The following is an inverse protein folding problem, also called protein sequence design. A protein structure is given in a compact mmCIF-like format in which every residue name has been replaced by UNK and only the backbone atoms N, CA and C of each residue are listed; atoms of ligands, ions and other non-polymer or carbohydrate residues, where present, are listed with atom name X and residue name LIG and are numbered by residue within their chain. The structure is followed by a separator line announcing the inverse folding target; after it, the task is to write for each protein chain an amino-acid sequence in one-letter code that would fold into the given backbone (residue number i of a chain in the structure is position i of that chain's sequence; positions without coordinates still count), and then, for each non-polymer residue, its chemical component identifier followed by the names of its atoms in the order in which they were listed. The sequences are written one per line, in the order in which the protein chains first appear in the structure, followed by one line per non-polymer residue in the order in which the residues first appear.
data_IF_790733473637
#
_entry.id   IF_790733473637
#
_cell.length_a   1.000
_cell.length_b   1.000
_cell.length_c   1.000
_cell.angle_alpha   90.00
_cell.angle_beta   90.00
_cell.angle_gamma   90.00
#
_symmetry.space_group_name_H-M   'P 1'
#
loop_
_entity.id
_entity.type
_entity.pdbx_description
1 polymer ?
#
# COMPACT_ATOMS: atom_id res chain seq x y z
N UNK A 1 -38.45 -75.91 48.15
CA UNK A 1 -38.07 -75.56 46.86
C UNK A 1 -37.27 -75.80 46.24
N UNK A 2 -37.08 -75.91 44.97
CA UNK A 2 -36.22 -76.46 44.41
C UNK A 2 -34.95 -75.91 43.00
N UNK A 3 -33.96 -75.10 42.86
CA UNK A 3 -33.24 -74.78 41.78
C UNK A 3 -32.13 -73.91 42.43
N UNK A 4 -31.02 -74.08 42.58
CA UNK A 4 -29.70 -74.31 42.00
C UNK A 4 -29.64 -73.80 40.80
N UNK A 5 -27.98 -73.25 40.01
CA UNK A 5 -27.36 -73.78 39.04
C UNK A 5 -27.30 -72.32 37.94
N UNK A 6 -26.35 -71.76 38.15
CA UNK A 6 -25.24 -72.12 37.10
C UNK A 6 -24.15 -69.82 37.40
N UNK A 7 -23.13 -70.28 38.50
CA UNK A 7 -21.94 -70.82 37.62
C UNK A 7 -21.48 -69.84 36.43
N UNK A 8 -20.41 -69.10 37.21
CA UNK A 8 -19.22 -68.75 36.71
C UNK A 8 -18.25 -67.49 37.33
N UNK A 9 -17.14 -68.56 37.81
CA UNK A 9 -15.73 -68.35 37.91
C UNK A 9 -15.39 -66.82 38.67
N UNK A 10 -14.66 -66.97 40.52
CA UNK A 10 -13.80 -67.30 40.51
C UNK A 10 -12.42 -66.06 40.32
N UNK A 11 -12.60 -65.02 41.41
CA UNK A 11 -11.14 -65.15 42.05
C UNK A 11 -10.03 -64.79 40.81
N UNK A 12 -8.99 -63.97 41.92
CA UNK A 12 -8.41 -63.36 42.88
C UNK A 12 -7.71 -62.13 42.75
N UNK A 13 -7.78 -61.40 44.09
CA UNK A 13 -6.74 -60.38 44.27
C UNK A 13 -5.46 -60.86 44.60
N UNK A 14 -4.16 -60.49 45.02
CA UNK A 14 -2.96 -60.95 45.19
C UNK A 14 -1.88 -60.79 43.38
N UNK A 15 -0.88 -60.46 43.42
CA UNK A 15 0.08 -59.85 44.74
C UNK A 15 0.66 -58.80 44.04
N UNK A 16 0.78 -57.65 44.59
CA UNK A 16 2.52 -57.03 44.89
C UNK A 16 3.39 -57.68 44.07
N UNK A 17 4.73 -56.84 43.43
CA UNK A 17 5.43 -56.68 43.34
C UNK A 17 6.01 -57.38 42.13
N UNK A 18 6.17 -57.07 40.76
CA UNK A 18 7.29 -56.70 40.35
C UNK A 18 7.57 -55.71 39.06
N UNK A 19 7.24 -54.52 39.28
CA UNK A 19 7.21 -53.40 38.46
C UNK A 19 9.30 -53.36 38.01
N UNK A 20 9.64 -53.91 37.02
CA UNK A 20 10.83 -54.16 36.70
C UNK A 20 10.73 -54.48 34.60
N UNK A 21 11.36 -53.58 34.05
CA UNK A 21 11.26 -53.51 32.31
C UNK A 21 9.88 -53.59 31.46
N UNK A 22 9.65 -52.06 31.57
CA UNK A 22 9.57 -51.92 29.99
C UNK A 22 9.47 -49.76 30.15
N UNK A 23 10.84 -49.74 30.57
CA UNK A 23 11.12 -48.34 29.79
C UNK A 23 11.10 -48.06 28.45
N UNK A 24 10.41 -47.78 27.76
CA UNK A 24 10.51 -46.58 26.52
C UNK A 24 9.03 -46.32 25.76
N UNK A 25 8.97 -45.14 25.27
CA UNK A 25 8.36 -44.49 24.44
C UNK A 25 7.00 -44.63 24.77
N UNK A 26 6.20 -43.57 25.55
CA UNK A 26 5.12 -42.56 25.22
C UNK A 26 4.79 -41.47 26.25
N UNK A 27 6.03 -40.19 26.40
CA UNK A 27 6.30 -39.42 26.47
C UNK A 27 6.61 -38.07 25.89
N UNK A 28 7.18 -38.80 24.45
CA UNK A 28 7.36 -37.97 23.69
C UNK A 28 6.46 -37.45 22.87
N UNK A 29 5.24 -37.56 23.08
CA UNK A 29 4.03 -37.04 22.44
C UNK A 29 3.49 -36.00 23.53
N UNK A 30 3.92 -35.58 24.15
CA UNK A 30 2.54 -34.65 25.02
C UNK A 30 3.80 -33.58 25.27
N UNK A 31 5.15 -33.47 24.53
CA UNK A 31 5.61 -31.78 24.56
C UNK A 31 5.98 -31.24 23.03
N UNK A 32 5.52 -31.71 22.49
CA UNK A 32 5.06 -31.29 21.22
C UNK A 32 4.02 -31.11 20.61
N UNK A 33 3.05 -30.40 21.41
CA UNK A 33 2.05 -29.06 20.89
C UNK A 33 2.46 -27.94 21.62
N UNK A 34 3.52 -27.31 21.97
CA UNK A 34 4.34 -26.61 22.27
C UNK A 34 3.42 -25.23 21.03
N UNK A 35 2.95 -24.41 21.72
CA UNK A 35 1.97 -22.81 20.58
C UNK A 35 3.62 -23.01 20.18
N UNK A 36 3.70 -23.31 18.31
CA UNK A 36 3.97 -22.46 17.57
C UNK A 36 2.60 -21.24 17.32
N UNK A 37 2.61 -20.56 18.35
CA UNK A 37 2.38 -19.23 18.25
C UNK A 37 3.54 -18.86 17.06
N UNK A 38 2.93 -19.01 15.85
CA UNK A 38 4.09 -18.33 14.68
C UNK A 38 3.69 -16.92 15.23
N UNK A 39 4.95 -16.30 15.91
CA UNK A 39 5.07 -15.12 15.82
C UNK A 39 4.98 -14.55 14.42
N UNK A 40 4.03 -14.40 14.35
CA UNK A 40 3.85 -13.57 12.78
C UNK A 40 4.71 -12.13 13.20
N UNK A 41 5.87 -12.48 12.23
CA UNK A 41 6.78 -10.98 12.12
C UNK A 41 5.66 -9.91 12.41
N UNK A 42 5.51 -8.85 13.40
CA UNK A 42 5.15 -7.74 13.36
C UNK A 42 5.45 -7.37 12.35
N UNK A 43 4.74 -7.63 11.06
CA UNK A 43 5.27 -6.40 9.56
C UNK A 43 4.87 -5.44 10.22
N UNK A 44 6.21 -4.63 10.01
CA UNK A 44 5.20 -3.06 10.56
C UNK A 44 4.90 -2.41 9.30
N UNK A 45 3.46 -1.90 9.92
CA UNK A 45 2.31 -1.53 9.23
C UNK A 45 2.91 -0.24 9.18
N UNK A 46 3.35 -0.20 7.30
CA UNK A 46 3.69 1.68 6.94
C UNK A 46 2.80 2.05 6.00
N UNK A 47 2.10 3.10 6.75
CA UNK A 47 1.36 3.95 5.87
C UNK A 47 1.58 5.34 5.04
N UNK A 48 3.11 5.01 5.25
CA UNK A 48 3.74 6.30 4.16
C UNK A 48 3.43 5.72 2.38
N UNK A 49 3.42 6.48 2.05
CA UNK A 49 2.93 6.51 0.70
C UNK A 49 2.06 8.10 -0.02
N UNK A 50 1.73 7.83 -0.98
CA UNK A 50 1.24 8.65 -1.95
C UNK A 50 -0.05 8.10 -2.38
N UNK A 51 -0.89 8.80 -2.27
CA UNK A 51 -2.91 7.80 -1.92
C UNK A 51 -3.46 8.71 -3.19
N UNK A 52 -3.81 8.28 -3.97
CA UNK A 52 -4.54 8.91 -5.27
C UNK A 52 -5.98 8.18 -5.27
N UNK A 53 -7.15 9.13 -5.80
CA UNK A 53 -8.54 8.56 -5.87
C UNK A 53 -8.95 6.88 -6.85
N UNK A 54 -9.20 5.90 -6.61
CA UNK A 54 -9.02 4.52 -7.06
C UNK A 54 -9.83 4.93 -8.58
N UNK A 55 -10.96 6.33 -8.11
CA UNK A 55 -11.78 6.12 -9.11
C UNK A 55 -11.42 7.69 -9.81
N UNK A 56 -11.46 7.77 -11.17
CA UNK A 56 -11.39 9.23 -11.85
C UNK A 56 -13.05 9.49 -11.36
N UNK A 57 -13.25 11.13 -11.46
CA UNK A 57 -14.13 12.17 -11.22
C UNK A 57 -13.64 12.93 -11.18
N UNK A 58 -13.71 14.06 -12.58
CA UNK A 58 -13.19 15.20 -12.74
C UNK A 58 -13.03 16.35 -11.33
N UNK A 59 -14.46 16.19 -10.82
CA UNK A 59 -14.48 16.89 -9.64
C UNK A 59 -13.85 16.59 -8.05
N UNK A 60 -12.88 15.41 -8.46
CA UNK A 60 -12.32 14.61 -7.42
C UNK A 60 -10.25 14.63 -7.84
N UNK A 61 -10.28 16.04 -7.82
CA UNK A 61 -8.41 16.09 -8.57
C UNK A 61 -7.88 16.04 -6.91
N UNK A 62 -7.94 15.35 -6.21
CA UNK A 62 -7.00 15.61 -5.00
C UNK A 62 -5.95 14.55 -4.53
N UNK A 63 -5.32 14.46 -3.42
CA UNK A 63 -4.65 13.32 -3.30
C UNK A 63 -3.81 13.51 -1.72
N UNK A 64 -2.77 12.52 -0.96
CA UNK A 64 -2.62 12.33 0.02
C UNK A 64 -0.96 11.99 -0.33
N UNK A 65 -0.50 12.98 0.58
CA UNK A 65 1.01 12.26 1.16
C UNK A 65 1.27 11.76 2.48
N UNK A 66 1.66 11.17 2.78
CA UNK A 66 1.89 10.34 4.20
C UNK A 66 3.07 9.86 4.39
N UNK A 67 4.03 10.34 5.02
CA UNK A 67 5.33 10.00 5.28
C UNK A 67 5.52 9.92 6.90
N UNK A 68 6.25 9.05 7.72
CA UNK A 68 6.36 8.94 8.80
C UNK A 68 7.95 9.72 9.14
N UNK A 69 7.32 10.57 10.26
CA UNK A 69 8.40 11.17 11.21
C UNK A 69 8.99 10.94 11.95
N UNK A 70 8.46 9.75 12.79
CA UNK A 70 8.95 8.82 13.84
C UNK A 70 8.59 7.60 14.12
N UNK A 71 8.89 6.84 15.03
CA UNK A 71 8.30 5.92 15.39
C UNK A 71 6.63 5.06 15.50
N UNK A 72 5.84 6.69 15.60
CA UNK A 72 3.97 6.42 16.03
C UNK A 72 3.79 7.72 15.37
N UNK A 73 4.62 8.91 14.52
CA UNK A 73 3.98 9.92 14.38
C UNK A 73 4.13 10.14 12.54
N UNK A 74 2.86 10.52 12.12
CA UNK A 74 3.23 10.73 10.70
C UNK A 74 2.72 11.88 10.58
N UNK A 75 3.19 12.41 9.20
CA UNK A 75 3.00 13.85 8.77
C UNK A 75 2.21 13.79 7.19
N UNK A 76 1.17 14.42 7.05
CA UNK A 76 0.51 14.19 6.16
C UNK A 76 0.18 15.61 5.06
N UNK A 77 0.15 15.51 4.20
CA UNK A 77 0.30 16.49 2.74
C UNK A 77 -0.74 16.19 2.49
N UNK A 78 -2.21 17.72 1.79
CA UNK A 78 -3.42 17.03 1.46
C UNK A 78 -3.02 17.99 0.34
N UNK A 79 -3.23 17.47 -1.38
CA UNK A 79 -3.33 18.74 -2.48
C UNK A 79 -4.63 18.36 -3.21
N UNK A 80 -5.06 19.26 -3.95
CA UNK A 80 -6.06 19.67 -4.79
C UNK A 80 -4.99 19.96 -5.98
N UNK A 81 -5.11 18.97 -7.47
CA UNK A 81 -4.19 19.18 -8.03
C UNK A 81 -3.04 19.22 -7.93
N UNK A 82 -2.08 20.04 -8.28
CA UNK A 82 -0.90 20.05 -8.03
C UNK A 82 -0.93 21.07 -6.47
N UNK A 83 -1.74 22.08 -5.76
CA UNK A 83 -1.61 23.26 -5.04
C UNK A 83 -2.01 22.69 -3.40
N UNK A 84 -0.79 22.46 -2.59
CA UNK A 84 -1.12 21.81 -1.26
C UNK A 84 -2.08 22.98 -0.68
N UNK A 85 -3.31 22.02 -0.44
CA UNK A 85 -4.47 22.67 0.67
C UNK A 85 -4.07 21.96 1.73
N UNK A 86 -3.34 21.41 2.55
CA UNK A 86 -3.09 21.36 3.87
C UNK A 86 -2.09 20.26 4.41
N UNK A 87 -2.23 20.39 5.74
CA UNK A 87 -0.44 19.91 6.27
C UNK A 87 -0.86 19.41 7.77
N UNK A 88 -0.74 18.17 8.25
CA UNK A 88 -0.81 18.44 9.46
C UNK A 88 -0.28 16.82 10.14
N UNK A 89 -0.81 16.48 11.28
CA UNK A 89 -0.07 14.77 11.70
C UNK A 89 -1.15 14.27 11.44
N UNK A 90 -0.69 13.08 11.37
CA UNK A 90 -1.78 11.49 11.25
C UNK A 90 -1.29 10.65 12.77
N UNK A 91 -2.56 10.38 13.03
CA UNK A 91 -2.18 9.77 14.18
C UNK A 91 -3.08 8.25 13.91
N UNK A 92 -2.41 6.50 14.13
CA UNK A 92 -2.73 5.84 13.74
C UNK A 92 -3.23 4.95 14.70
N UNK A 93 -5.07 4.80 14.61
CA UNK A 93 -5.51 3.80 15.96
C UNK A 93 -5.74 2.49 14.94
N UNK A 94 -4.99 1.24 15.29
CA UNK A 94 -4.97 -0.28 16.03
C UNK A 94 -5.68 -0.53 16.39
N UNK A 95 -7.14 -1.19 16.25
CA UNK A 95 -8.15 -2.06 17.23
C UNK A 95 -7.98 -3.04 16.37
N UNK A 96 -8.47 -4.19 17.03
CA UNK A 96 -8.73 -5.72 16.49
C UNK A 96 -9.67 -5.42 15.40
N UNK A 97 -10.92 -4.71 15.46
CA UNK A 97 -11.67 -4.47 14.87
C UNK A 97 -11.32 -3.54 13.38
N UNK A 98 -10.84 -2.77 13.38
CA UNK A 98 -10.55 -2.08 12.08
C UNK A 98 -9.37 -1.09 12.58
N UNK A 99 -8.75 -0.39 11.39
CA UNK A 99 -7.16 0.69 11.51
C UNK A 99 -8.00 1.67 10.90
N UNK A 100 -7.63 2.72 12.07
CA UNK A 100 -8.09 4.13 11.48
C UNK A 100 -7.13 5.49 11.47
N UNK A 101 -7.53 6.10 10.64
CA UNK A 101 -6.29 7.21 10.23
C UNK A 101 -7.53 8.45 11.07
N UNK A 102 -6.50 9.05 11.96
CA UNK A 102 -6.95 10.49 12.55
C UNK A 102 -6.02 11.32 12.16
N UNK A 103 -6.34 12.29 11.07
CA UNK A 103 -5.89 13.70 10.90
C UNK A 103 -6.24 14.50 11.60
N UNK A 104 -4.66 15.03 12.43
CA UNK A 104 -5.43 16.25 13.56
C UNK A 104 -6.17 17.60 13.08
N UNK A 105 -7.59 17.27 13.07
CA UNK A 105 -8.67 18.70 12.84
C UNK A 105 -9.07 18.65 11.22
N UNK A 106 -9.50 17.13 11.07
CA UNK A 106 -9.85 17.08 10.20
C UNK A 106 -11.36 15.99 9.52
N UNK A 107 -10.64 14.34 9.82
CA UNK A 107 -11.92 13.57 9.52
C UNK A 107 -10.88 12.45 9.80
N UNK A 108 -12.21 11.55 10.24
CA UNK A 108 -11.20 10.06 10.65
C UNK A 108 -11.89 9.43 9.64
N UNK A 109 -10.47 7.88 8.89
CA UNK A 109 -10.57 7.51 8.07
C UNK A 109 -10.46 5.85 8.73
N UNK A 110 -10.94 4.76 7.71
CA UNK A 110 -10.54 3.92 7.98
C UNK A 110 -9.67 3.56 6.85
N UNK A 111 -8.08 2.82 6.88
CA UNK A 111 -7.52 2.08 6.25
C UNK A 111 -7.57 0.14 6.22
N UNK A 112 -7.23 0.27 5.09
CA UNK A 112 -7.07 -1.37 4.90
C UNK A 112 -6.55 -1.72 3.31
N UNK A 113 -5.66 -2.52 3.65
CA UNK A 113 -4.82 -2.86 2.22
C UNK A 113 -4.50 -1.71 1.43
N UNK A 114 -3.56 -0.87 2.18
CA UNK A 114 -2.99 0.07 1.36
C UNK A 114 -4.09 1.19 0.35
N UNK A 115 -5.41 0.72 1.20
CA UNK A 115 -6.44 1.91 0.82
C UNK A 115 -6.95 2.86 2.12
N UNK A 116 -7.66 4.17 2.35
CA UNK A 116 -7.97 5.16 2.73
C UNK A 116 -9.33 5.08 2.25
N UNK A 117 -10.17 5.37 3.33
CA UNK A 117 -11.52 4.87 2.74
C UNK A 117 -12.16 6.32 3.80
N UNK A 118 -12.51 7.71 2.61
CA UNK A 118 -12.85 8.53 3.61
C UNK A 118 -14.50 8.66 3.42
N UNK A 119 -15.31 9.25 4.38
CA UNK A 119 -16.63 9.52 4.28
C UNK A 119 -16.71 11.18 3.96
N UNK A 120 -17.09 11.40 2.96
CA UNK A 120 -17.18 13.17 2.57
C UNK A 120 -18.56 13.62 2.89
N UNK A 121 -19.12 12.77 3.59
CA UNK A 121 -20.18 13.50 4.39
C UNK A 121 -21.04 13.20 5.45
N UNK A 122 -21.37 14.30 6.43
CA UNK A 122 -21.63 14.08 7.48
C UNK A 122 -23.33 13.29 7.73
N UNK A 123 -22.90 12.75 9.17
CA UNK A 123 -24.78 12.62 9.54
C UNK A 123 -24.49 13.04 11.38
N UNK A 124 -25.70 13.06 11.88
CA UNK A 124 -25.70 13.58 13.07
C UNK A 124 -24.61 13.23 14.35
N UNK A 125 -23.98 11.89 14.08
CA UNK A 125 -23.55 11.03 14.60
C UNK A 125 -21.36 11.05 14.43
N UNK A 126 -21.30 12.34 13.43
CA UNK A 126 -19.51 11.81 13.20
C UNK A 126 -19.44 13.44 12.30
N UNK A 127 -18.54 14.38 12.97
CA UNK A 127 -18.12 15.62 12.43
C UNK A 127 -16.88 15.40 11.76
N UNK A 128 -17.21 15.88 10.37
CA UNK A 128 -16.58 15.91 9.40
C UNK A 128 -16.29 16.72 8.59
N UNK A 129 -14.43 17.26 8.36
CA UNK A 129 -14.53 18.20 7.48
C UNK A 129 -14.66 18.07 5.63
N UNK A 130 -15.84 18.43 5.49
CA UNK A 130 -16.21 18.81 4.21
C UNK A 130 -14.63 18.62 2.75
N UNK A 131 -14.52 17.95 1.67
CA UNK A 131 -13.72 17.75 0.92
C UNK A 131 -14.38 18.59 -0.18
N UNK A 132 -14.53 19.93 -0.52
CA UNK A 132 -15.44 20.53 -1.03
C UNK A 132 -15.17 20.48 -2.60
N UNK A 133 -14.06 19.51 -2.94
CA UNK A 133 -13.69 19.98 -4.38
C UNK A 133 -13.53 18.16 -4.58
N UNK A 134 -14.61 17.71 -4.02
CA UNK A 134 -14.90 16.08 -4.38
C UNK A 134 -16.31 16.03 -3.88
N UNK A 135 -17.08 15.71 -4.78
CA UNK A 135 -18.82 15.62 -5.02
C UNK A 135 -18.71 14.51 -3.78
N UNK A 136 -17.78 13.09 -4.29
CA UNK A 136 -18.05 11.69 -4.08
C UNK A 136 -18.44 12.08 -2.36
N UNK A 137 -19.62 11.02 -2.13
CA UNK A 137 -19.78 11.14 -0.84
C UNK A 137 -19.13 9.89 -0.27
N UNK A 138 -18.66 9.20 -0.65
CA UNK A 138 -17.01 7.36 -0.36
C UNK A 138 -16.01 7.85 -0.95
N UNK A 139 -14.86 8.07 -0.58
CA UNK A 139 -13.97 8.35 -1.48
C UNK A 139 -12.72 6.79 -1.02
N UNK A 140 -12.39 6.31 -2.18
CA UNK A 140 -11.23 5.91 -1.87
C UNK A 140 -9.83 6.01 -2.12
N UNK A 141 -8.95 6.10 -1.44
CA UNK A 141 -7.49 6.57 -1.87
C UNK A 141 -6.80 5.24 -1.76
N UNK A 142 -6.00 4.69 -3.23
CA UNK A 142 -5.23 3.70 -3.09
C UNK A 142 -3.96 4.28 -3.23
N UNK A 143 -2.88 3.74 -2.48
CA UNK A 143 -1.48 3.66 -2.58
C UNK A 143 -0.88 2.88 -4.23
N UNK A 144 -1.37 1.72 -4.36
CA UNK A 144 -1.59 0.69 -5.30
C UNK A 144 -2.16 1.00 -6.02
N UNK A 145 -1.56 1.93 -7.24
CA UNK A 145 -2.84 2.30 -8.37
C UNK A 145 -3.26 1.24 -9.58
N UNK A 146 -3.77 0.83 -10.17
CA UNK A 146 -4.21 0.07 -10.78
C UNK A 146 -4.20 0.20 -12.65
N UNK A 147 -3.67 0.66 -13.15
CA UNK A 147 -3.18 1.55 -14.56
C UNK A 147 -3.88 0.78 -15.53
N UNK A 148 -4.80 1.41 -16.20
CA UNK A 148 -5.58 0.09 -17.37
C UNK A 148 -5.42 1.56 -18.63
N UNK A 149 -6.11 0.87 -19.57
CA UNK A 149 -6.00 1.58 -21.16
C UNK A 149 -7.23 2.78 -20.66
N UNK A 150 -7.75 2.63 -19.86
CA UNK A 150 -9.11 3.13 -19.80
C UNK A 150 -8.29 4.68 -18.56
N UNK A 151 -7.75 4.83 -17.85
CA UNK A 151 -7.57 5.50 -17.31
C UNK A 151 -5.78 6.03 -17.36
N UNK A 152 -5.44 5.66 -18.43
CA UNK A 152 -3.81 5.88 -18.63
C UNK A 152 -3.84 7.72 -18.91
N UNK A 153 -4.53 8.22 -19.60
CA UNK A 153 -4.38 9.62 -20.36
C UNK A 153 -4.56 10.02 -19.16
N UNK A 154 -5.18 10.38 -18.08
CA UNK A 154 -5.38 10.82 -16.30
C UNK A 154 -4.29 10.65 -15.90
N UNK A 155 -3.52 9.23 -15.41
CA UNK A 155 -2.42 9.11 -14.97
C UNK A 155 -1.49 10.28 -15.50
N UNK A 156 -1.19 10.18 -17.15
CA UNK A 156 -0.17 10.67 -17.75
C UNK A 156 -0.47 12.29 -17.53
N UNK A 157 -1.35 12.52 -17.83
CA UNK A 157 -1.93 14.60 -17.29
C UNK A 157 -1.36 14.72 -15.79
N UNK A 158 -2.10 13.96 -14.60
CA UNK A 158 -1.69 14.04 -13.51
C UNK A 158 -0.44 13.97 -13.66
N UNK A 159 0.52 12.96 -13.69
CA UNK A 159 2.15 12.89 -13.88
C UNK A 159 3.03 14.43 -14.56
N UNK A 160 2.04 15.06 -15.41
CA UNK A 160 2.81 15.80 -16.40
C UNK A 160 2.56 17.25 -15.36
N UNK A 161 1.28 17.16 -15.33
CA UNK A 161 1.02 18.43 -14.37
C UNK A 161 1.98 18.40 -12.57
N UNK A 162 1.96 17.78 -11.90
CA UNK A 162 3.11 17.23 -10.87
C UNK A 162 3.97 17.62 -11.15
N UNK A 163 4.99 17.44 -12.20
CA UNK A 163 6.26 17.81 -13.11
C UNK A 163 6.55 19.25 -13.18
N UNK A 164 5.10 19.41 -14.26
CA UNK A 164 5.32 20.98 -14.09
C UNK A 164 5.05 22.16 -13.11
N UNK A 165 4.56 21.20 -11.88
CA UNK A 165 4.64 22.53 -10.58
C UNK A 165 5.44 21.88 -9.82
N UNK A 166 7.20 21.42 -10.22
CA UNK A 166 7.86 20.74 -9.14
C UNK A 166 8.02 19.72 -8.43
N UNK A 167 5.97 18.78 -8.10
CA UNK A 167 6.32 17.86 -7.25
C UNK A 167 6.85 16.92 -8.21
N UNK A 168 8.42 16.92 -8.47
CA UNK A 168 8.79 15.95 -8.81
C UNK A 168 8.72 14.20 -8.44
N UNK A 169 8.82 14.26 -7.34
CA UNK A 169 8.92 12.63 -6.51
C UNK A 169 7.83 12.13 -6.71
N UNK A 170 6.50 13.18 -6.81
CA UNK A 170 5.30 12.20 -7.16
C UNK A 170 4.93 12.09 -8.56
N UNK A 171 5.19 12.86 -9.33
CA UNK A 171 5.57 12.60 -10.79
C UNK A 171 6.14 11.48 -11.06
N UNK A 172 7.65 11.14 -10.54
CA UNK A 172 8.51 9.96 -10.37
C UNK A 172 7.85 9.03 -10.54
N UNK A 173 6.68 8.75 -9.25
CA UNK A 173 6.16 8.30 -8.66
C UNK A 173 4.91 7.03 -9.72
N UNK A 174 4.03 8.15 -10.29
CA UNK A 174 3.02 7.80 -11.34
C UNK A 174 3.61 7.33 -12.22
N UNK A 175 5.15 7.94 -13.20
CA UNK A 175 5.27 7.40 -14.03
C UNK A 175 6.11 6.27 -14.55
N UNK A 176 6.58 5.96 -13.04
CA UNK A 176 7.37 4.69 -12.85
C UNK A 176 6.14 3.37 -12.60
N UNK A 177 4.77 3.46 -12.62
CA UNK A 177 3.74 3.10 -12.78
C UNK A 177 3.05 2.67 -14.08
N UNK A 178 2.96 3.69 -14.62
CA UNK A 178 2.95 4.19 -15.95
C UNK A 178 3.59 3.55 -17.03
N UNK A 179 4.82 3.30 -16.79
CA UNK A 179 6.15 2.91 -17.59
C UNK A 179 5.83 1.25 -17.55
N UNK A 180 5.72 0.86 -16.10
CA UNK A 180 6.20 -0.40 -15.77
C UNK A 180 4.70 -1.20 -16.48
N UNK A 181 3.61 -0.72 -16.81
CA UNK A 181 2.71 -1.11 -17.39
C UNK A 181 2.29 -1.21 -18.82
N UNK A 182 2.76 0.42 -19.15
CA UNK A 182 2.74 0.79 -20.99
C UNK A 182 4.40 1.03 -21.17
N UNK A 183 5.55 0.12 -21.21
CA UNK A 183 6.55 0.29 -21.23
C UNK A 183 6.83 1.18 -22.89
N UNK A 184 5.93 1.13 -23.80
CA UNK A 184 5.94 2.27 -25.11
C UNK A 184 5.24 3.44 -25.13
N UNK A 185 4.64 4.33 -23.88
CA UNK A 185 4.27 5.14 -23.41
C UNK A 185 5.23 6.36 -23.23
N UNK A 186 5.92 6.74 -25.14
CA UNK A 186 7.11 7.88 -25.12
C UNK A 186 7.16 8.92 -24.53
N UNK A 187 5.83 9.66 -24.11
CA UNK A 187 5.69 10.55 -23.24
C UNK A 187 5.92 10.28 -21.73
N UNK A 188 5.47 9.08 -21.63
CA UNK A 188 6.08 9.01 -19.93
C UNK A 188 7.53 9.03 -19.92
N UNK A 189 8.76 8.67 -20.64
CA UNK A 189 9.66 8.64 -20.72
C UNK A 189 10.48 10.01 -20.64
N UNK A 190 10.16 11.09 -21.68
CA UNK A 190 10.38 12.54 -21.07
C UNK A 190 9.71 13.01 -19.82
N UNK A 191 8.67 13.12 -19.59
CA UNK A 191 8.31 13.44 -18.16
C UNK A 191 9.21 12.67 -17.10
N UNK A 192 9.44 11.87 -17.19
CA UNK A 192 10.42 10.99 -16.07
C UNK A 192 11.96 11.67 -15.91
N UNK A 193 11.70 11.35 -17.31
CA UNK A 193 13.54 12.11 -17.45
C UNK A 193 13.40 13.51 -16.94
N UNK A 194 12.06 14.43 -17.33
CA UNK A 194 12.24 15.79 -16.82
C UNK A 194 11.89 15.36 -15.07
N UNK A 195 11.60 14.77 -14.75
CA UNK A 195 11.00 14.73 -12.99
C UNK A 195 12.44 14.21 -12.51
N UNK A 196 13.41 13.13 -12.72
CA UNK A 196 14.17 12.88 -12.62
C UNK A 196 15.74 14.12 -12.75
N UNK A 197 15.09 14.86 -13.39
CA UNK A 197 16.24 16.01 -13.50
C UNK A 197 16.04 16.73 -12.27
N UNK A 198 14.62 17.47 -12.25
CA UNK A 198 14.27 17.96 -11.55
C UNK A 198 14.76 17.48 -9.75
N UNK A 199 14.43 16.31 -9.40
CA UNK A 199 14.97 15.70 -8.05
C UNK A 199 16.74 15.33 -8.32
N UNK A 200 17.36 15.95 -9.18
CA UNK A 200 18.89 15.80 -9.39
C UNK A 200 19.83 14.50 -9.75
N UNK A 201 18.49 13.40 -9.70
CA UNK A 201 18.85 12.15 -10.30
C UNK A 201 19.51 12.47 -11.46
N UNK A 202 20.46 13.10 -11.96
CA UNK A 202 21.04 13.06 -13.12
C UNK A 202 21.33 11.81 -13.94
N UNK A 203 21.68 11.25 -13.30
CA UNK A 203 21.89 9.81 -14.31
C UNK A 203 20.61 8.89 -14.55
N UNK A 204 19.80 8.61 -13.25
CA UNK A 204 18.63 8.34 -13.83
C UNK A 204 17.52 9.24 -15.13
N UNK A 205 17.86 10.32 -14.85
CA UNK A 205 17.26 11.26 -15.99
C UNK A 205 18.17 11.03 -17.57
N UNK A 206 19.59 10.82 -17.78
CA UNK A 206 20.20 10.49 -18.83
C UNK A 206 19.89 9.10 -19.27
N UNK A 207 19.73 8.23 -18.57
CA UNK A 207 19.15 6.87 -18.58
C UNK A 207 17.55 6.68 -19.30
N UNK A 208 16.42 7.56 -18.82
CA UNK A 208 15.21 7.74 -19.35
C UNK A 208 15.16 8.87 -20.20
N UNK A 209 15.99 9.87 -20.69
CA UNK A 209 16.19 10.06 -21.80
C UNK A 209 16.47 9.56 -22.87
N UNK A 210 17.60 8.75 -22.92
CA UNK A 210 18.31 7.65 -24.05
C UNK A 210 16.96 6.86 -24.41
N UNK A 211 16.49 6.22 -23.45
CA UNK A 211 15.11 5.96 -23.99
C UNK A 211 14.00 6.28 -24.91
N UNK A 212 13.86 7.35 -24.62
CA UNK A 212 12.74 8.44 -25.12
C UNK A 212 13.24 8.81 -26.45
N UNK A 213 14.55 8.81 -26.29
CA UNK A 213 15.12 9.40 -27.68
C UNK A 213 15.48 8.01 -28.91
N UNK A 214 15.37 7.05 -28.30
CA UNK A 214 15.90 5.40 -29.15
C UNK A 214 14.24 5.55 -29.53
N UNK A 215 12.79 5.75 -28.59
CA UNK A 215 11.62 5.41 -29.23
C UNK A 215 11.00 6.38 -30.07
N UNK A 216 11.63 7.78 -30.02
CA UNK A 216 11.41 9.21 -30.99
C UNK A 216 11.98 8.41 -32.20
N UNK A 217 13.05 7.77 -32.19
CA UNK A 217 14.36 7.68 -33.20
C UNK A 217 13.05 6.29 -34.20
N UNK A 218 12.75 5.18 -33.73
CA UNK A 218 11.85 4.39 -34.17
C UNK A 218 10.51 4.61 -34.67
N UNK A 219 10.13 5.99 -34.32
CA UNK A 219 8.91 6.28 -34.93
C UNK A 219 9.25 7.44 -36.23
N UNK A 220 10.22 7.73 -36.56
CA UNK A 220 10.77 8.88 -37.62
C UNK A 220 10.34 10.12 -36.78
N UNK A 221 10.52 10.94 -35.63
CA UNK A 221 10.22 11.28 -34.83
C UNK A 221 11.09 12.20 -34.03
N UNK A 222 12.36 12.22 -34.72
CA UNK A 222 13.51 12.56 -34.36
C UNK A 222 13.54 14.31 -34.39
N UNK A 223 13.45 15.10 -35.21
CA UNK A 223 13.17 16.23 -35.46
C UNK A 223 12.79 17.00 -34.35
N UNK A 224 11.27 16.62 -33.63
CA UNK A 224 10.72 17.00 -32.17
C UNK A 224 10.73 16.70 -30.50
N UNK A 225 12.18 15.71 -31.24
CA UNK A 225 12.87 15.96 -29.90
C UNK A 225 13.58 16.83 -28.93
N UNK A 226 12.78 17.87 -27.65
CA UNK A 226 13.51 18.70 -27.43
C UNK A 226 15.19 19.02 -27.14
N UNK A 227 15.86 19.94 -27.73
CA UNK A 227 16.72 20.25 -27.58
C UNK A 227 17.20 20.74 -26.03
N UNK A 228 16.98 20.42 -25.01
CA UNK A 228 17.34 19.71 -23.58
C UNK A 228 17.26 18.59 -23.10
N UNK A 229 16.34 17.67 -24.15
CA UNK A 229 16.92 16.42 -23.68
C UNK A 229 18.11 15.71 -24.21
N UNK A 230 18.72 16.36 -25.18
CA UNK A 230 19.79 15.81 -26.07
C UNK A 230 20.95 16.62 -25.27
N UNK A 231 20.77 17.43 -24.71
CA UNK A 231 22.18 18.78 -24.30
C UNK A 231 22.21 17.99 -22.72
N UNK A 232 21.08 17.65 -22.05
CA UNK A 232 21.16 16.81 -20.81
C UNK A 232 21.68 14.95 -20.99
N UNK A 233 21.03 14.64 -21.92
CA UNK A 233 22.39 13.06 -22.04
C UNK A 233 23.71 13.37 -22.52
N UNK A 234 24.20 15.09 -23.02
CA UNK A 234 25.72 14.54 -23.10
C UNK A 234 26.32 14.96 -21.54
N UNK A 235 25.71 15.62 -21.01
CA UNK A 235 26.09 15.89 -19.46
C UNK A 235 26.45 15.02 -18.43
#
# INVERSE_FOLDING_TARGET
MKNNKFLLLLVIFVFFIQCRENRKDTKSKILIKKEVKKKRSQKTFLVDGIYFPDQYNEDCDFWIKIHLKNSKEYLYTFFNGSKVKKTGKLSLIDNDESKQLIFDNAFKCIYSRDTIFIQNYGNSTNYYERISYCSLKFISLVKKLKIENTNLTFYNDKAYYLEQSGLYTEAIYLLERIIKQYPNRTVAYINLGDSYWGVGSFEKAKKTYQIYVKQMQKKGKEVIIPKRVLERIVK
#
